data_IF_040596701936
#
_entry.id   IF_040596701936
#
_cell.length_a   1.000
_cell.length_b   1.000
_cell.length_c   1.000
_cell.angle_alpha   90.00
_cell.angle_beta   90.00
_cell.angle_gamma   90.00
#
_symmetry.space_group_name_H-M   'P 1'
#
loop_
_entity.id
_entity.type
_entity.pdbx_description
1 polymer ?
#
# COMPACT_ATOMS: atom_id res chain seq x y z
N UNK A 1 5.83 9.64 15.75
CA UNK A 1 5.85 8.79 14.76
C UNK A 1 6.86 9.74 14.34
N UNK A 2 7.51 8.10 13.41
CA UNK A 2 8.73 8.27 12.65
C UNK A 2 8.97 8.95 11.53
N UNK A 3 10.02 9.66 11.31
CA UNK A 3 10.59 10.81 10.35
C UNK A 3 10.23 10.11 8.73
N UNK A 4 10.33 8.89 8.74
CA UNK A 4 10.18 7.84 7.70
C UNK A 4 8.60 7.57 7.17
N UNK A 5 8.18 7.88 7.91
CA UNK A 5 6.50 7.76 8.04
C UNK A 5 5.72 8.67 7.57
N UNK A 6 6.26 9.93 7.82
CA UNK A 6 5.78 10.83 7.46
C UNK A 6 6.42 11.43 5.89
N UNK A 7 7.63 10.72 5.59
CA UNK A 7 8.26 10.69 4.26
C UNK A 7 7.56 9.88 3.72
N UNK A 8 7.17 9.00 3.98
CA UNK A 8 6.70 8.11 3.35
C UNK A 8 4.50 8.48 2.75
N UNK A 9 4.21 9.24 3.95
CA UNK A 9 2.72 10.03 3.47
C UNK A 9 3.08 10.79 2.40
N UNK A 10 3.72 11.45 2.50
CA UNK A 10 4.16 13.20 1.69
C UNK A 10 4.92 12.54 0.22
N UNK A 11 5.41 11.56 0.42
CA UNK A 11 5.76 11.07 -1.02
C UNK A 11 4.53 10.48 -1.63
N UNK A 12 3.37 9.39 -0.74
CA UNK A 12 2.59 8.99 -1.08
C UNK A 12 1.35 9.73 -2.11
N UNK A 13 1.45 11.04 -1.39
CA UNK A 13 0.62 12.21 -2.07
C UNK A 13 0.86 12.79 -3.33
N UNK A 14 2.57 12.73 -3.32
CA UNK A 14 3.16 13.37 -4.96
C UNK A 14 2.26 12.33 -6.26
N UNK A 15 1.63 11.22 -5.35
CA UNK A 15 1.75 10.34 -6.65
C UNK A 15 0.08 10.40 -7.22
N UNK A 16 -0.21 11.08 -6.49
CA UNK A 16 -1.95 11.73 -6.60
C UNK A 16 -2.73 11.72 -7.80
N UNK A 17 -3.31 11.76 -8.84
CA UNK A 17 -3.09 11.82 -9.91
C UNK A 17 -2.44 10.67 -10.98
N UNK A 18 -2.10 10.00 -10.45
CA UNK A 18 -1.43 9.01 -11.70
C UNK A 18 -2.07 8.04 -12.23
N UNK A 19 -2.64 8.00 -13.12
CA UNK A 19 -3.51 6.54 -13.70
C UNK A 19 -3.39 5.67 -13.25
N UNK A 20 -3.93 4.62 -13.59
CA UNK A 20 -4.23 3.46 -13.27
C UNK A 20 -3.59 2.39 -14.29
N UNK A 21 -2.05 1.59 -14.12
CA UNK A 21 -1.82 0.81 -15.23
C UNK A 21 -0.93 -0.23 -14.43
N UNK A 22 -1.70 -1.75 -14.51
CA UNK A 22 -1.39 -2.53 -14.02
C UNK A 22 0.10 -2.96 -14.06
N UNK A 23 1.06 -3.39 -13.48
CA UNK A 23 2.50 -3.25 -12.83
C UNK A 23 3.21 -2.34 -12.88
N UNK A 24 2.79 -1.13 -13.21
CA UNK A 24 3.42 0.58 -13.41
C UNK A 24 3.95 0.80 -12.27
N UNK A 25 4.84 1.73 -12.23
CA UNK A 25 4.90 2.22 -10.97
C UNK A 25 6.01 3.90 -11.02
N UNK A 26 5.28 4.41 -12.13
CA UNK A 26 5.73 5.32 -12.25
C UNK A 26 4.72 6.78 -11.86
N UNK A 27 5.26 8.02 -11.04
CA UNK A 27 4.56 8.84 -10.98
C UNK A 27 4.06 9.62 -11.79
N UNK A 28 2.72 9.82 -12.07
CA UNK A 28 2.36 10.71 -13.15
C UNK A 28 2.08 9.91 -14.71
N UNK A 29 2.74 9.07 -15.00
CA UNK A 29 2.45 7.71 -16.22
C UNK A 29 1.86 6.64 -15.77
N UNK A 30 1.92 6.33 -14.73
CA UNK A 30 1.23 4.48 -14.61
C UNK A 30 1.44 4.26 -13.08
N UNK A 31 0.25 3.56 -12.58
CA UNK A 31 0.55 3.05 -10.77
C UNK A 31 -0.34 2.13 -11.08
N UNK A 32 0.01 0.95 -10.66
CA UNK A 32 -1.18 0.14 -9.54
C UNK A 32 -1.08 0.09 -8.17
N UNK A 33 -1.37 -0.84 -7.15
CA UNK A 33 -1.61 -0.62 -5.58
C UNK A 33 -0.04 -1.00 -5.20
N UNK A 34 0.57 -2.09 -5.79
CA UNK A 34 1.64 -2.33 -5.11
C UNK A 34 2.92 -1.29 -5.70
N UNK A 35 2.84 -1.03 -7.02
CA UNK A 35 3.39 -0.10 -8.09
C UNK A 35 3.79 1.57 -7.40
N UNK A 36 2.23 1.64 -6.61
CA UNK A 36 2.41 2.89 -5.59
C UNK A 36 3.08 2.34 -4.48
N UNK A 37 3.24 1.67 -3.69
CA UNK A 37 4.29 0.99 -2.64
C UNK A 37 5.83 0.87 -2.85
N UNK A 38 6.11 0.25 -4.20
CA UNK A 38 7.43 -0.24 -4.65
C UNK A 38 7.74 2.16 -4.97
N UNK A 39 7.10 2.55 -5.53
CA UNK A 39 7.54 3.89 -5.87
C UNK A 39 7.51 4.86 -4.49
N UNK A 40 6.81 4.72 -3.35
CA UNK A 40 7.18 5.80 -2.60
C UNK A 40 8.66 4.43 -1.52
N UNK A 41 8.50 3.22 -1.77
CA UNK A 41 9.58 2.17 -0.93
C UNK A 41 11.13 2.70 -1.93
N UNK A 42 11.32 3.11 -3.35
CA UNK A 42 12.17 4.00 -3.96
C UNK A 42 12.49 5.48 -3.79
N UNK A 43 11.49 5.76 -3.41
CA UNK A 43 12.03 7.48 -2.76
C UNK A 43 12.65 7.31 -1.47
N UNK A 44 12.36 6.33 -0.56
CA UNK A 44 13.00 6.62 1.16
C UNK A 44 14.10 5.76 0.68
N UNK A 45 14.42 4.84 -0.48
CA UNK A 45 15.50 3.75 0.06
C UNK A 45 16.51 3.55 -1.17
N UNK A 46 16.07 4.58 -2.15
CA UNK A 46 16.76 4.69 -3.52
C UNK A 46 16.80 3.34 -3.97
N UNK A 47 16.16 2.04 -3.83
CA UNK A 47 16.08 0.71 -4.41
C UNK A 47 14.76 0.47 -4.57
N UNK A 48 14.47 -0.90 -5.16
CA UNK A 48 13.68 -1.92 -5.12
C UNK A 48 13.72 -2.28 -4.08
N UNK A 49 12.49 -3.44 -3.34
CA UNK A 49 12.44 -4.00 -2.30
C UNK A 49 13.12 -5.15 -2.66
N UNK A 50 12.78 -6.17 -3.72
CA UNK A 50 12.76 -6.93 -4.34
C UNK A 50 12.32 -6.96 -6.11
N UNK A 51 12.95 -8.12 -6.70
CA UNK A 51 12.91 -8.35 -7.51
C UNK A 51 11.05 -8.77 -7.72
N UNK A 52 10.15 -8.26 -8.61
CA UNK A 52 8.82 -8.22 -8.63
C UNK A 52 8.56 -9.31 -9.94
N UNK A 53 8.04 -10.21 -10.47
CA UNK A 53 7.92 -11.08 -11.21
C UNK A 53 6.43 -10.59 -11.98
N UNK A 54 6.38 -10.15 -13.35
CA UNK A 54 4.77 -10.27 -13.68
C UNK A 54 4.16 -11.10 -12.76
N UNK A 55 2.87 -10.29 -12.51
CA UNK A 55 1.83 -10.58 -11.87
C UNK A 55 0.48 -10.47 -13.00
N UNK A 56 -0.63 -10.79 -12.53
CA UNK A 56 -2.19 -11.06 -12.96
C UNK A 56 -2.63 -9.86 -12.17
N UNK A 57 -3.88 -9.54 -12.95
CA UNK A 57 -4.62 -8.73 -11.59
C UNK A 57 -5.09 -9.82 -10.62
N UNK A 58 -5.42 -11.20 -11.00
CA UNK A 58 -5.84 -12.54 -10.14
C UNK A 58 -5.24 -12.79 -9.09
N UNK A 59 -3.46 -12.25 -9.27
CA UNK A 59 -2.40 -13.10 -8.85
C UNK A 59 -2.68 -13.18 -7.51
N UNK A 60 -2.02 -14.81 -7.21
CA UNK A 60 -2.91 -15.61 -5.93
C UNK A 60 -4.00 -15.94 -5.36
N UNK A 61 -5.23 -15.06 -6.33
CA UNK A 61 -6.50 -15.77 -6.16
C UNK A 61 -6.84 -16.97 -6.39
N UNK A 62 -6.64 -18.04 -7.30
CA UNK A 62 -6.73 -19.50 -7.52
C UNK A 62 -6.21 -20.28 -6.88
N UNK A 63 -5.00 -19.86 -6.05
CA UNK A 63 -4.18 -20.94 -5.36
C UNK A 63 -4.36 -20.57 -3.73
N UNK A 64 -5.10 -19.07 -3.27
CA UNK A 64 -5.63 -18.74 -2.13
C UNK A 64 -4.23 -18.60 -1.39
N UNK A 65 -2.96 -18.00 -2.15
CA UNK A 65 -1.81 -17.84 -1.73
C UNK A 65 -1.73 -16.07 -1.10
N UNK A 66 -0.79 -16.13 -0.12
CA UNK A 66 -1.25 -14.64 0.36
C UNK A 66 -0.04 -14.16 0.09
N UNK A 67 0.67 -14.14 -1.15
CA UNK A 67 2.32 -13.45 -1.83
C UNK A 67 1.91 -12.36 -1.24
N UNK A 68 1.41 -10.95 -1.41
CA UNK A 68 1.39 -9.47 -1.35
C UNK A 68 2.02 -9.23 0.26
N UNK A 69 1.14 -10.51 1.68
CA UNK A 69 1.41 -10.37 2.54
C UNK A 69 2.47 -10.93 3.02
N UNK A 70 2.61 -12.24 2.20
CA UNK A 70 4.31 -12.61 2.94
C UNK A 70 5.28 -11.73 2.59
N UNK A 71 5.93 -10.75 1.35
CA UNK A 71 6.01 -9.62 1.11
C UNK A 71 6.47 -8.75 2.03
N UNK A 72 5.46 -8.43 2.27
CA UNK A 72 5.09 -6.88 3.44
C UNK A 72 5.86 -7.52 4.81
N UNK A 73 5.37 -9.10 5.23
CA UNK A 73 6.56 -9.17 6.35
C UNK A 73 7.45 -9.30 6.08
N UNK A 74 8.23 -9.73 4.84
CA UNK A 74 9.78 -9.75 4.38
C UNK A 74 10.45 -8.51 5.24
N UNK A 75 9.69 -7.45 3.95
CA UNK A 75 9.92 -5.84 3.70
C UNK A 75 9.61 -4.90 5.23
N UNK A 76 8.53 -4.85 5.98
CA UNK A 76 7.70 -4.14 6.59
C UNK A 76 8.04 -4.51 7.50
N UNK A 77 8.07 -3.42 9.13
CA UNK A 77 7.67 -3.84 10.30
C UNK A 77 6.17 -4.09 10.49
N UNK A 78 5.80 -5.42 11.40
CA UNK A 78 4.19 -5.75 11.75
C UNK A 78 4.14 -4.76 12.45
N UNK A 79 2.93 -4.21 12.56
CA UNK A 79 2.60 -3.33 13.79
C UNK A 79 0.74 -3.98 14.44
N UNK A 80 0.81 -3.93 15.59
CA UNK A 80 -0.82 -3.74 15.84
C UNK A 80 -1.94 -2.95 14.97
N UNK A 81 -3.18 -3.65 14.62
CA UNK A 81 -4.24 -2.87 13.68
C UNK A 81 -4.48 -1.82 14.43
N UNK A 82 -4.44 -1.73 15.97
CA UNK A 82 -5.44 -1.03 16.41
C UNK A 82 -4.49 0.59 16.43
N UNK A 83 -2.67 0.29 16.75
CA UNK A 83 -1.68 1.29 16.62
C UNK A 83 -1.42 2.19 15.69
N UNK A 84 -2.47 2.99 14.89
CA UNK A 84 -2.93 3.69 13.30
C UNK A 84 -1.72 4.64 13.51
N UNK A 85 -0.73 4.94 12.62
CA UNK A 85 0.09 6.46 12.44
C UNK A 85 0.08 6.95 10.37
N UNK A 86 -0.11 8.30 11.03
CA UNK A 86 0.45 8.67 9.32
C UNK A 86 1.67 7.68 8.58
N UNK A 87 1.37 7.00 7.19
CA UNK A 87 2.49 6.70 6.62
C UNK A 87 2.49 5.38 6.80
N UNK A 88 1.87 4.27 7.27
CA UNK A 88 1.61 3.09 7.72
C UNK A 88 1.21 2.49 6.46
N UNK A 89 1.67 1.04 5.83
CA UNK A 89 1.50 0.58 5.31
C UNK A 89 -0.07 -0.22 5.65
N UNK A 90 -0.96 -0.10 4.93
CA UNK A 90 -2.13 -1.29 5.13
C UNK A 90 -2.94 -2.33 4.01
N UNK A 91 -2.70 -2.86 4.96
CA UNK A 91 -3.14 -4.33 3.59
C UNK A 91 -4.49 -4.83 4.16
N UNK A 92 -5.52 -4.67 2.81
CA UNK A 92 -6.46 -5.22 2.87
C UNK A 92 -6.91 -6.23 1.91
N UNK A 93 -7.70 -7.20 2.37
CA UNK A 93 -8.54 -7.93 1.88
C UNK A 93 -9.76 -7.57 1.44
N UNK A 94 -10.29 -7.51 0.33
CA UNK A 94 -11.48 -6.37 -0.36
C UNK A 94 -12.52 -7.78 -0.46
N UNK A 95 -12.85 -9.12 -0.44
CA UNK A 95 -13.32 -9.77 -0.20
C UNK A 95 -13.39 -11.06 0.84
N UNK A 96 -14.56 -11.68 1.41
CA UNK A 96 -14.00 -12.59 2.40
C UNK A 96 -13.04 -13.54 2.54
N UNK A 97 -13.67 -14.54 1.18
CA UNK A 97 -12.94 -15.46 0.34
C UNK A 97 -11.78 -14.96 -0.46
N UNK A 98 -11.59 -14.17 -0.35
CA UNK A 98 -10.48 -13.32 -1.30
C UNK A 98 -9.01 -13.80 -0.29
N UNK A 99 -7.90 -13.71 -1.26
CA UNK A 99 -6.21 -13.24 -0.65
C UNK A 99 -6.37 -11.69 -0.28
N UNK A 100 -5.16 -11.53 0.53
CA UNK A 100 -4.99 -9.78 0.40
C UNK A 100 -4.02 -9.33 -0.59
N UNK A 101 -4.68 -8.57 -0.90
CA UNK A 101 -4.24 -8.32 -2.56
C UNK A 101 -4.15 -6.68 -2.70
N UNK A 102 -4.52 -6.01 -1.91
CA UNK A 102 -4.68 -4.72 -2.00
C UNK A 102 -4.11 -3.88 -1.28
N UNK A 103 -3.22 -2.95 -1.17
CA UNK A 103 -2.36 -2.23 -0.45
C UNK A 103 -2.54 -0.38 -0.38
N UNK A 104 -2.36 0.03 0.74
CA UNK A 104 -1.99 1.26 0.53
C UNK A 104 -1.39 1.98 1.55
N UNK A 105 -1.70 3.39 1.93
CA UNK A 105 -0.72 4.25 2.94
C UNK A 105 -1.51 5.01 3.47
N UNK A 106 -1.44 5.12 4.72
CA UNK A 106 -1.95 6.06 5.92
C UNK A 106 -1.68 7.38 5.24
N UNK A 107 -3.13 8.37 5.10
CA UNK A 107 -2.75 9.68 5.06
C UNK A 107 -2.88 10.23 6.35
N UNK A 108 -3.86 10.18 7.13
CA UNK A 108 -4.47 10.71 8.25
C UNK A 108 -5.21 9.27 9.37
N UNK A 109 -5.59 9.73 10.37
CA UNK A 109 -5.70 9.03 11.35
C UNK A 109 -6.81 9.54 12.44
N UNK A 110 -7.57 9.26 13.07
CA UNK A 110 -8.67 9.07 13.75
C UNK A 110 -10.02 9.91 13.35
N UNK A 111 -10.85 10.90 13.51
CA UNK A 111 -12.35 11.10 12.96
C UNK A 111 -12.21 11.36 11.18
N UNK A 112 -10.95 11.81 10.62
CA UNK A 112 -10.87 11.96 9.77
C UNK A 112 -9.99 11.36 8.96
N UNK A 113 -9.72 10.01 9.40
CA UNK A 113 -8.87 8.99 8.75
C UNK A 113 -8.87 9.06 7.38
N UNK A 114 -7.70 8.90 6.47
CA UNK A 114 -7.51 8.49 5.25
C UNK A 114 -6.64 7.54 4.53
N UNK A 115 -6.52 7.45 3.61
CA UNK A 115 -4.97 5.99 3.21
C UNK A 115 -5.31 6.69 1.32
N UNK A 116 -3.95 6.53 1.10
CA UNK A 116 -3.47 6.99 -0.52
C UNK A 116 -3.67 5.31 -1.04
N UNK A 117 -4.15 4.81 -2.31
CA UNK A 117 -3.80 3.98 -2.79
C UNK A 117 -4.13 4.19 -4.15
N UNK A 118 -3.40 3.46 -5.10
CA UNK A 118 -3.90 3.02 -6.88
C UNK A 118 -5.21 1.86 -7.04
N UNK A 119 -6.07 2.08 -7.76
CA UNK A 119 -6.99 1.41 -8.03
C UNK A 119 -7.57 1.27 -9.36
N UNK A 120 -7.88 0.10 -9.87
CA UNK A 120 -9.14 0.02 -11.46
C UNK A 120 -9.90 1.37 -11.57
N UNK A 121 -9.76 1.55 -12.21
CA UNK A 121 -10.83 3.10 -12.79
C UNK A 121 -10.41 4.34 -12.38
N UNK A 122 -9.51 4.55 -11.87
CA UNK A 122 -9.20 5.50 -11.17
C UNK A 122 -7.94 6.31 -11.02
N UNK A 123 -7.11 5.35 -10.61
CA UNK A 123 -5.51 5.90 -10.63
C UNK A 123 -5.16 5.93 -9.08
N UNK A 124 -4.32 6.63 -8.99
CA UNK A 124 -3.48 7.22 -7.38
C UNK A 124 -4.71 8.58 -7.15
N UNK A 125 -5.12 7.92 -5.49
CA UNK A 125 -6.33 8.48 -5.24
C UNK A 125 -5.93 8.86 -3.54
N UNK A 126 -6.03 9.61 -2.90
CA UNK A 126 -6.46 10.28 -1.24
C UNK A 126 -7.93 9.72 -1.28
N UNK A 127 -8.01 8.27 -0.33
CA UNK A 127 -9.70 7.79 0.12
C UNK A 127 -9.81 8.00 1.45
N UNK A 128 -11.21 8.47 1.62
CA UNK A 128 -11.77 7.92 3.08
C UNK A 128 -11.33 6.74 3.67
N UNK A 129 -10.83 6.70 5.01
CA UNK A 129 -10.94 5.26 5.45
C UNK A 129 -12.32 4.80 6.14
N UNK A 130 -13.20 5.19 5.16
CA UNK A 130 -14.50 5.06 6.14
C UNK A 130 -14.37 3.28 6.95
N UNK A 131 -15.92 3.31 7.53
CA UNK A 131 -16.05 1.76 8.60
C UNK A 131 -15.72 1.06 7.26
N UNK A 132 -16.88 0.61 5.85
CA UNK A 132 -16.62 -0.35 4.92
C UNK A 132 -15.02 -0.29 4.53
N UNK A 133 -14.05 0.31 4.49
CA UNK A 133 -12.49 -0.18 4.59
C UNK A 133 -11.95 -0.28 5.58
N UNK A 134 -12.62 0.23 6.92
CA UNK A 134 -11.18 -0.04 8.06
C UNK A 134 -11.70 -1.47 8.31
N UNK A 135 -12.84 -2.07 8.36
CA UNK A 135 -13.40 -3.71 8.45
C UNK A 135 -13.08 -4.67 7.36
N UNK A 136 -11.86 -4.28 6.57
CA UNK A 136 -11.16 -5.37 5.30
C UNK A 136 -9.30 -4.88 5.84
N UNK A 137 -9.29 -4.28 6.52
CA UNK A 137 -8.16 -4.12 7.41
C UNK A 137 -7.60 -5.42 7.47
N UNK A 138 -6.26 -5.99 6.89
CA UNK A 138 -6.57 -7.57 7.38
C UNK A 138 -4.72 -7.61 8.69
N UNK A 139 -4.01 -6.39 7.97
CA UNK A 139 -2.60 -6.00 8.42
C UNK A 139 -2.26 -4.56 8.34
N UNK A 140 -1.11 -4.20 9.14
CA UNK A 140 -0.72 -3.09 9.22
C UNK A 140 0.95 -2.96 9.76
N UNK A 141 1.46 -2.06 8.67
CA UNK A 141 3.05 -2.17 8.93
C UNK A 141 3.60 -0.95 8.95
N UNK A 142 4.76 -0.48 9.47
CA UNK A 142 5.55 0.40 9.23
C UNK A 142 6.91 0.28 8.63
N UNK A 143 7.46 1.00 8.00
CA UNK A 143 8.57 1.17 6.83
C UNK A 143 9.97 0.88 7.88
N UNK A 144 10.67 -0.22 7.80
CA UNK A 144 12.14 0.68 8.70
C UNK A 144 13.18 1.48 8.19
N UNK A 145 13.69 2.01 9.60
CA UNK A 145 14.47 2.75 9.55
C UNK A 145 15.39 2.81 8.23
N UNK A 146 15.66 1.87 7.73
CA UNK A 146 17.38 1.32 7.34
C UNK A 146 16.79 -0.19 7.10
N UNK A 147 17.00 -0.53 5.39
CA UNK A 147 17.00 -1.54 5.15
C UNK A 147 18.49 -2.39 4.12
#
# INVERSE_FOLDING_TARGET
MSAIAERAAAEARRWIGTPYRHQASTPGAGADCLGLLRGVWRELYGTEPEDIPPYTPDWSEPQGEETLWAAAQRHLIAKPLSDEAVGDVILFRLREAGVAKHVGIQGATGAQASFIHAYHGHGVVESPLSSPWARRIVARFEFPERT
#
